data_IF_226200799315
#
_entry.id   IF_226200799315
#
_cell.length_a   1.000
_cell.length_b   1.000
_cell.length_c   1.000
_cell.angle_alpha   90.00
_cell.angle_beta   90.00
_cell.angle_gamma   90.00
#
_symmetry.space_group_name_H-M   'P 1'
#
loop_
_entity.id
_entity.type
_entity.pdbx_description
1 polymer ?
#
# COMPACT_ATOMS: atom_id res chain seq x y z
N UNK A 1 6.97 -13.00 -33.35
CA UNK A 1 5.82 -12.45 -33.95
C UNK A 1 5.55 -11.01 -33.26
N UNK A 2 5.49 -9.76 -33.52
CA UNK A 2 5.01 -8.67 -32.98
C UNK A 2 3.33 -8.59 -33.51
N UNK A 3 2.13 -9.04 -32.19
CA UNK A 3 1.07 -9.01 -32.43
C UNK A 3 0.61 -6.94 -32.15
N UNK A 4 -0.24 -6.82 -33.70
CA UNK A 4 -1.31 -6.04 -33.56
C UNK A 4 -1.69 -5.36 -32.44
N UNK A 5 -2.03 -3.99 -31.76
CA UNK A 5 -3.36 -3.72 -31.03
C UNK A 5 -4.73 -4.43 -30.91
N UNK A 6 -4.78 -4.58 -32.42
CA UNK A 6 -6.05 -5.21 -32.96
C UNK A 6 -5.81 -6.50 -32.40
N UNK A 7 -4.45 -7.26 -32.67
CA UNK A 7 -5.00 -8.38 -32.27
C UNK A 7 -4.82 -8.99 -30.95
N UNK A 8 -4.19 -7.90 -30.07
CA UNK A 8 -4.15 -8.06 -28.57
C UNK A 8 -5.38 -7.79 -28.44
N UNK A 9 -5.75 -6.93 -28.73
CA UNK A 9 -7.55 -6.57 -28.48
C UNK A 9 -8.83 -7.64 -28.14
N UNK A 10 -8.64 -8.27 -29.34
CA UNK A 10 -9.83 -9.40 -29.71
C UNK A 10 -9.48 -10.62 -29.31
N UNK A 11 -8.11 -11.29 -28.57
CA UNK A 11 -7.34 -12.43 -27.91
C UNK A 11 -7.47 -11.94 -26.64
N UNK A 12 -7.34 -10.74 -25.97
CA UNK A 12 -7.40 -10.88 -24.43
C UNK A 12 -8.46 -9.82 -24.09
N UNK A 13 -9.79 -9.99 -25.15
CA UNK A 13 -11.19 -9.15 -25.26
C UNK A 13 -10.74 -7.94 -24.02
N UNK A 14 -9.23 -7.39 -24.69
CA UNK A 14 -9.46 -6.09 -23.74
C UNK A 14 -9.87 -4.61 -24.78
N UNK A 15 -10.43 -3.84 -24.13
CA UNK A 15 -11.02 -2.44 -25.44
C UNK A 15 -9.43 -1.97 -25.99
N UNK A 16 -9.87 -1.53 -27.06
CA UNK A 16 -8.96 -0.98 -27.87
C UNK A 16 -8.08 -0.05 -27.23
N UNK A 17 -9.26 1.07 -26.82
CA UNK A 17 -8.65 2.25 -26.01
C UNK A 17 -7.80 2.25 -24.63
N UNK A 18 -8.29 1.15 -23.78
CA UNK A 18 -7.39 0.10 -22.67
C UNK A 18 -6.00 0.30 -22.93
N UNK A 19 -5.54 -0.61 -23.63
CA UNK A 19 -4.64 -0.78 -24.52
C UNK A 19 -4.24 0.17 -24.91
N UNK A 20 -4.65 0.83 -26.25
CA UNK A 20 -4.10 2.02 -26.24
C UNK A 20 -3.38 3.33 -25.06
N UNK A 21 -4.21 3.62 -24.01
CA UNK A 21 -3.49 4.42 -22.67
C UNK A 21 -2.60 3.58 -22.21
N UNK A 22 -2.52 2.43 -21.93
CA UNK A 22 -1.39 1.41 -21.31
C UNK A 22 -0.35 1.47 -22.44
N UNK A 23 -0.01 1.20 -23.61
CA UNK A 23 1.03 1.71 -24.34
C UNK A 23 1.37 2.88 -23.83
N UNK A 24 0.29 4.16 -24.17
CA UNK A 24 0.73 5.41 -24.07
C UNK A 24 1.40 5.75 -22.64
N UNK A 25 0.86 4.68 -21.20
CA UNK A 25 1.63 5.57 -20.19
C UNK A 25 2.89 4.66 -19.97
N UNK A 26 3.34 3.82 -20.72
CA UNK A 26 4.54 2.99 -20.61
C UNK A 26 5.06 2.11 -19.74
N UNK A 27 3.93 1.77 -18.65
CA UNK A 27 4.24 1.63 -17.05
C UNK A 27 3.47 0.45 -17.06
N UNK A 28 4.40 -0.73 -16.91
CA UNK A 28 4.35 -2.27 -16.71
C UNK A 28 3.62 -2.25 -15.24
N UNK A 29 4.11 -1.26 -14.72
CA UNK A 29 3.30 -1.42 -12.93
C UNK A 29 2.35 -1.46 -12.83
N UNK A 30 1.07 -2.57 -12.25
CA UNK A 30 0.02 -2.96 -11.81
C UNK A 30 -0.19 -2.33 -10.98
N UNK A 31 -0.89 -0.73 -10.88
CA UNK A 31 -1.53 -0.02 -9.72
C UNK A 31 -2.93 0.00 -10.20
N UNK A 32 -3.40 -0.52 -9.20
CA UNK A 32 -4.76 -0.53 -9.07
C UNK A 32 -5.45 0.13 -7.68
N UNK A 33 -6.62 1.24 -8.04
CA UNK A 33 -7.04 1.57 -7.04
C UNK A 33 -6.10 2.87 -6.09
N UNK A 34 -6.38 3.29 -4.94
CA UNK A 34 -5.39 4.43 -4.05
C UNK A 34 -4.45 3.52 -3.99
N UNK A 35 -3.18 3.92 -4.25
CA UNK A 35 -2.11 3.71 -3.33
C UNK A 35 -1.80 3.93 -2.30
N UNK A 36 -1.41 3.77 -1.29
CA UNK A 36 -0.79 4.01 0.03
C UNK A 36 0.64 4.72 -0.81
N UNK A 37 1.05 5.92 -0.15
CA UNK A 37 1.98 6.46 -0.62
C UNK A 37 3.45 5.79 0.26
N UNK A 38 4.07 4.74 -0.99
CA UNK A 38 5.14 4.32 -0.54
C UNK A 38 6.07 4.60 0.49
N UNK A 39 6.38 5.61 0.37
CA UNK A 39 7.38 7.00 1.27
C UNK A 39 7.15 7.05 2.69
N UNK A 40 5.68 7.34 2.71
CA UNK A 40 5.38 7.42 4.16
C UNK A 40 5.12 6.48 4.77
N UNK A 41 5.49 5.27 4.12
CA UNK A 41 4.97 3.65 5.03
C UNK A 41 6.58 3.28 5.35
N UNK A 42 7.56 3.79 4.36
CA UNK A 42 8.66 3.33 4.94
C UNK A 42 9.03 4.36 5.83
N UNK A 43 8.94 5.52 6.29
CA UNK A 43 9.52 5.96 7.76
C UNK A 43 8.49 5.67 8.48
N UNK A 44 7.26 5.53 8.50
CA UNK A 44 6.29 4.51 9.39
C UNK A 44 7.03 3.20 10.11
N UNK A 45 7.29 2.50 9.29
CA UNK A 45 8.12 1.21 9.58
C UNK A 45 9.50 1.16 9.87
N UNK A 46 10.44 1.98 9.59
CA UNK A 46 11.45 3.02 10.24
C UNK A 46 11.63 3.19 11.74
N UNK A 47 10.31 3.79 12.36
CA UNK A 47 9.91 4.29 13.43
C UNK A 47 9.98 3.14 14.28
N UNK A 48 8.88 2.24 13.34
CA UNK A 48 8.12 0.84 14.18
C UNK A 48 9.96 -0.09 14.28
N UNK A 49 10.30 0.03 13.94
CA UNK A 49 12.09 -0.86 13.77
C UNK A 49 12.13 -0.31 15.59
N UNK A 50 12.81 0.91 15.06
CA UNK A 50 13.22 1.26 16.28
C UNK A 50 12.83 1.27 18.32
N UNK A 51 11.29 1.59 17.58
CA UNK A 51 10.63 1.27 18.77
C UNK A 51 10.90 -0.34 19.41
N UNK A 52 10.79 -1.37 18.85
CA UNK A 52 11.30 -2.67 18.85
C UNK A 52 12.71 -2.65 19.10
N UNK A 53 13.46 -1.69 18.78
CA UNK A 53 14.84 -2.07 19.29
C UNK A 53 15.19 -1.58 20.70
N UNK A 54 14.05 -0.81 20.96
CA UNK A 54 14.05 -0.04 22.17
C UNK A 54 13.49 -1.15 23.36
N UNK A 55 13.09 -2.26 22.96
CA UNK A 55 11.73 -3.08 23.94
C UNK A 55 10.58 -2.54 24.07
N UNK A 56 10.09 -1.69 23.18
CA UNK A 56 8.72 -1.88 23.30
C UNK A 56 8.18 -2.69 22.57
N UNK A 57 7.15 -3.47 23.03
CA UNK A 57 6.53 -4.64 22.32
C UNK A 57 5.85 -4.11 21.24
N UNK A 58 5.72 -4.78 19.92
CA UNK A 58 5.42 -4.53 19.03
C UNK A 58 4.38 -5.28 18.45
N UNK A 59 3.23 -5.51 19.42
CA UNK A 59 1.47 -5.98 19.47
C UNK A 59 1.26 -5.35 17.73
N UNK A 60 -0.11 -6.05 17.35
CA UNK A 60 -0.68 -5.54 16.39
C UNK A 60 -1.79 -4.84 16.93
N UNK A 61 -1.93 -4.41 18.35
CA UNK A 61 -2.76 -3.28 18.42
C UNK A 61 -1.74 -2.13 18.44
N UNK A 62 -0.69 -1.94 18.85
CA UNK A 62 -0.18 -0.85 18.92
C UNK A 62 0.86 -0.70 17.75
N UNK A 63 0.70 -1.45 16.70
CA UNK A 63 1.28 -1.11 15.21
C UNK A 63 0.10 -0.17 14.85
N UNK A 64 -1.55 -0.38 14.71
CA UNK A 64 -2.31 0.02 14.41
C UNK A 64 -2.39 1.53 14.89
N UNK A 65 -2.17 1.81 16.27
CA UNK A 65 -1.96 3.35 17.13
C UNK A 65 -0.83 3.69 16.69
N UNK A 66 0.17 3.58 16.52
CA UNK A 66 0.97 4.13 15.59
C UNK A 66 1.01 4.53 14.34
N UNK A 67 0.26 3.31 13.74
CA UNK A 67 0.14 4.24 12.45
C UNK A 67 -1.08 5.67 12.42
N UNK A 68 -2.00 5.23 13.28
CA UNK A 68 -3.22 6.35 13.40
C UNK A 68 -2.32 7.52 13.66
N UNK A 69 -1.41 7.84 15.06
CA UNK A 69 -0.71 8.90 15.18
C UNK A 69 0.34 9.27 14.06
N UNK A 70 0.92 8.61 13.82
CA UNK A 70 1.44 9.05 12.30
C UNK A 70 1.14 9.85 11.06
N UNK A 71 0.02 9.21 11.22
CA UNK A 71 -0.99 10.13 10.33
C UNK A 71 -1.55 11.64 10.52
N UNK A 72 -1.68 11.38 11.50
CA UNK A 72 -2.45 12.65 12.37
C UNK A 72 -1.37 13.55 12.55
N UNK A 73 0.04 13.06 13.21
CA UNK A 73 1.06 13.89 13.37
C UNK A 73 1.41 14.80 12.10
N UNK A 74 1.63 14.20 10.88
CA UNK A 74 2.07 13.88 9.48
C UNK A 74 0.80 15.34 8.84
N UNK A 75 -0.64 14.86 9.30
CA UNK A 75 -1.56 15.53 7.93
C UNK A 75 -1.73 14.93 7.07
N UNK A 76 -1.33 13.52 7.35
CA UNK A 76 -1.65 12.52 5.87
C UNK A 76 -3.45 12.50 6.19
N UNK A 77 -3.97 12.44 4.59
CA UNK A 77 -5.09 11.98 4.90
C UNK A 77 -5.10 10.42 4.51
N UNK A 78 -6.37 9.94 5.48
CA UNK A 78 -6.51 8.66 5.80
C UNK A 78 -7.86 8.50 6.14
N UNK A 79 -8.63 7.39 5.97
CA UNK A 79 -9.56 7.04 6.32
C UNK A 79 -10.08 6.21 7.00
N UNK A 80 -9.02 6.26 8.03
CA UNK A 80 -8.76 5.36 9.45
C UNK A 80 -10.25 6.22 10.37
N UNK A 81 -10.68 4.89 11.07
CA UNK A 81 -11.64 5.51 11.74
C UNK A 81 -11.20 6.42 13.15
N UNK A 82 -11.88 7.36 13.14
CA UNK A 82 -11.43 8.64 14.37
C UNK A 82 -11.86 8.14 15.77
N UNK A 83 -13.12 7.08 15.90
CA UNK A 83 -13.21 7.43 16.92
C UNK A 83 -12.68 6.27 17.72
N UNK A 84 -12.29 5.33 16.37
CA UNK A 84 -11.12 3.85 17.49
C UNK A 84 -9.79 4.30 17.48
N UNK A 85 -9.31 5.43 17.11
CA UNK A 85 -7.90 6.03 17.03
C UNK A 85 -7.09 4.92 16.27
N UNK A 86 -7.37 3.82 15.43
CA UNK A 86 -6.73 3.11 14.64
C UNK A 86 -7.35 2.61 13.66
N UNK A 87 -6.49 2.04 12.50
CA UNK A 87 -6.42 1.40 11.25
C UNK A 87 -7.62 0.48 11.79
N UNK A 88 -8.32 -0.16 10.47
CA UNK A 88 -9.18 -1.64 10.36
C UNK A 88 -8.69 -2.63 10.59
N UNK A 89 -8.47 -3.96 10.58
CA UNK A 89 -7.61 -5.58 10.71
C UNK A 89 -7.22 -5.92 9.38
N UNK A 90 -7.91 -5.15 8.09
CA UNK A 90 -8.12 -5.53 6.53
C UNK A 90 -6.62 -4.52 6.50
N UNK A 91 -6.66 -3.23 6.80
CA UNK A 91 -5.08 -2.43 6.91
C UNK A 91 -4.04 -3.07 7.37
N UNK A 92 -4.21 -3.74 8.45
CA UNK A 92 -2.84 -4.04 9.52
C UNK A 92 -2.44 -5.13 8.25
N UNK A 93 -3.36 -5.93 8.27
CA UNK A 93 -3.12 -7.33 7.14
C UNK A 93 -2.43 -7.36 5.89
N UNK A 94 -2.72 -6.09 5.38
CA UNK A 94 -2.17 -5.33 3.98
C UNK A 94 -0.83 -4.87 4.62
N UNK A 95 -1.10 -4.16 5.23
CA UNK A 95 0.59 -3.64 5.51
C UNK A 95 1.35 -4.33 5.97
N UNK A 96 1.46 -5.49 7.00
CA UNK A 96 2.41 -6.85 7.19
C UNK A 96 2.78 -7.56 5.90
N UNK A 97 1.52 -7.93 4.76
CA UNK A 97 2.00 -8.14 3.67
C UNK A 97 2.85 -7.66 2.87
N UNK A 98 2.73 -5.94 2.60
CA UNK A 98 3.67 -5.45 2.10
C UNK A 98 4.91 -5.54 2.82
N UNK A 99 4.93 -5.44 4.20
CA UNK A 99 6.57 -4.99 5.34
C UNK A 99 6.84 -6.48 5.37
N UNK A 100 6.83 -7.60 5.14
CA UNK A 100 6.95 -8.80 6.12
C UNK A 100 8.51 -8.99 7.41
N UNK A 101 9.12 -8.08 7.06
CA UNK A 101 10.11 -7.69 8.20
C UNK A 101 9.57 -7.40 9.46
N UNK A 102 8.19 -6.77 9.94
CA UNK A 102 7.23 -6.49 10.69
C UNK A 102 6.37 -7.49 11.02
N UNK A 103 6.68 -8.83 10.27
CA UNK A 103 5.53 -9.61 10.92
C UNK A 103 6.48 -10.99 10.73
N UNK A 104 7.92 -11.00 10.58
CA UNK A 104 8.57 -12.23 11.26
C UNK A 104 8.98 -11.73 12.80
N UNK A 105 9.29 -10.66 13.31
CA UNK A 105 10.01 -10.28 14.72
C UNK A 105 8.61 -10.43 15.81
#
# INVERSE_FOLDING_TARGET
GMLSTYAAATRYNIPRRTLRNHLKSGSTIRKLGRSATTEHEARLVRRIIRLADVGVPMTSKMLRVQAFSFCKIKKIPNTFNDAKNAPGQKWLRLFLKRHPELARR
#
